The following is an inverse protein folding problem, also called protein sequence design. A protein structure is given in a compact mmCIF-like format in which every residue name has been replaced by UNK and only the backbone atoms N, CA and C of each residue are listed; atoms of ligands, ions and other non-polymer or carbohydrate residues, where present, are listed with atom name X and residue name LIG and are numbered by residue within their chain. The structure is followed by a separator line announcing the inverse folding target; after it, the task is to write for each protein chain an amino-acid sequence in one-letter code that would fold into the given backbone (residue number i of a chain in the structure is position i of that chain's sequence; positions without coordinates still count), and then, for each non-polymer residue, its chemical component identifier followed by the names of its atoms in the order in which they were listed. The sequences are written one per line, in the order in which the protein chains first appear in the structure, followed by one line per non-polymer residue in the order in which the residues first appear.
data_IF_550535705360
#
_entry.id   IF_550535705360
#
_cell.length_a   1.000
_cell.length_b   1.000
_cell.length_c   1.000
_cell.angle_alpha   90.00
_cell.angle_beta   90.00
_cell.angle_gamma   90.00
#
_symmetry.space_group_name_H-M   'P 1'
#
loop_
_entity.id
_entity.type
_entity.pdbx_description
1 polymer ?
#
# COMPACT_ATOMS: atom_id res chain seq x y z
N UNK A 1 21.04 47.14 30.82
CA UNK A 1 20.53 47.47 29.20
C UNK A 1 20.78 45.90 28.68
N UNK A 2 20.00 44.96 28.49
CA UNK A 2 19.64 44.54 27.61
C UNK A 2 20.57 44.63 26.08
N UNK A 3 21.19 44.45 25.54
CA UNK A 3 21.65 44.96 24.31
C UNK A 3 20.50 44.28 22.91
N UNK A 4 19.48 45.19 22.12
CA UNK A 4 18.75 45.00 21.68
C UNK A 4 19.14 44.49 19.86
N UNK A 5 20.65 44.50 20.12
CA UNK A 5 20.68 44.01 18.84
C UNK A 5 20.47 42.98 18.47
N UNK A 6 19.88 42.40 16.62
CA UNK A 6 19.46 41.63 16.44
C UNK A 6 20.58 40.64 16.44
N UNK A 7 20.87 39.38 16.52
CA UNK A 7 21.97 38.70 16.33
C UNK A 7 22.26 38.35 15.00
N UNK A 8 21.08 38.62 14.35
CA UNK A 8 21.45 38.46 12.57
C UNK A 8 21.71 39.87 11.73
N UNK A 9 22.78 40.73 11.51
CA UNK A 9 22.85 41.85 10.93
C UNK A 9 23.63 41.32 9.60
N UNK A 10 22.67 40.58 8.84
CA UNK A 10 23.66 40.05 7.27
C UNK A 10 22.64 39.35 6.95
N UNK A 11 23.04 39.08 5.92
CA UNK A 11 22.33 38.23 5.08
C UNK A 11 23.43 36.62 5.08
N UNK A 12 22.30 35.61 5.64
CA UNK A 12 23.20 34.46 6.49
C UNK A 12 24.67 33.71 5.39
N UNK A 13 25.50 33.40 5.98
CA UNK A 13 26.70 32.86 4.63
C UNK A 13 27.00 31.21 5.06
N UNK A 14 27.88 31.12 4.85
CA UNK A 14 27.68 29.47 4.42
C UNK A 14 27.66 28.39 5.40
N UNK A 15 27.76 28.47 6.70
CA UNK A 15 27.45 28.00 8.06
C UNK A 15 26.49 27.72 8.25
N UNK A 16 25.70 29.07 8.15
CA UNK A 16 24.25 29.29 8.68
C UNK A 16 23.28 28.83 7.40
N UNK A 17 23.45 28.74 6.28
CA UNK A 17 22.61 28.38 5.02
C UNK A 17 22.50 26.53 5.29
N UNK A 18 24.08 26.11 6.03
CA UNK A 18 23.87 24.82 6.42
C UNK A 18 23.03 24.27 7.09
N UNK A 19 23.14 25.29 8.39
CA UNK A 19 22.24 24.98 9.04
C UNK A 19 20.85 25.16 8.78
N UNK A 20 20.32 25.99 8.10
CA UNK A 20 18.85 26.44 7.41
C UNK A 20 19.08 25.07 6.55
N UNK A 21 19.28 24.53 5.96
CA UNK A 21 19.53 23.28 5.27
C UNK A 21 18.56 22.26 5.54
N UNK A 22 19.37 22.21 6.83
CA UNK A 22 19.33 20.99 7.66
C UNK A 22 17.91 20.89 8.43
N UNK A 23 17.48 21.94 8.68
CA UNK A 23 16.38 22.03 9.32
C UNK A 23 15.20 22.41 7.88
N UNK A 24 15.54 22.68 6.81
CA UNK A 24 14.26 22.62 6.40
C UNK A 24 14.25 21.35 5.63
N UNK A 25 15.43 19.99 5.59
CA UNK A 25 15.00 18.83 5.47
C UNK A 25 14.38 17.99 6.22
N UNK A 26 14.83 18.55 7.69
CA UNK A 26 14.33 18.00 8.70
C UNK A 26 12.75 18.28 8.48
N UNK A 27 12.37 19.63 8.91
CA UNK A 27 10.92 19.96 8.60
C UNK A 27 10.00 19.85 7.58
N UNK A 28 10.81 20.05 6.32
CA UNK A 28 10.08 20.00 5.25
C UNK A 28 10.29 18.57 4.43
N UNK A 29 11.43 18.01 3.87
CA UNK A 29 11.89 17.07 3.64
C UNK A 29 11.84 15.83 4.14
N UNK A 30 11.88 15.34 5.13
CA UNK A 30 11.45 14.18 5.62
C UNK A 30 10.00 14.31 5.93
N UNK A 31 9.03 15.10 6.35
CA UNK A 31 7.25 14.68 6.51
C UNK A 31 7.16 14.72 4.95
N UNK A 32 7.79 14.97 4.13
CA UNK A 32 7.63 14.89 2.42
C UNK A 32 7.54 13.82 2.33
N UNK A 33 8.84 13.16 2.22
CA UNK A 33 9.37 11.92 1.77
C UNK A 33 8.27 10.87 2.65
N UNK A 34 8.45 11.18 3.94
CA UNK A 34 7.61 9.88 4.23
C UNK A 34 5.81 10.02 4.07
N UNK A 35 6.05 11.51 3.31
CA UNK A 35 3.97 11.41 2.91
C UNK A 35 4.01 10.80 1.51
N UNK A 36 4.60 11.23 0.72
CA UNK A 36 5.00 10.75 -0.83
C UNK A 36 5.28 9.25 -1.13
N UNK A 37 6.26 8.86 0.27
CA UNK A 37 6.71 7.42 0.34
C UNK A 37 5.80 6.49 0.65
N UNK A 38 4.88 6.63 1.68
CA UNK A 38 3.96 6.36 1.92
C UNK A 38 2.47 6.31 0.79
N UNK A 39 2.05 7.49 0.81
CA UNK A 39 0.82 7.37 -0.60
C UNK A 39 1.07 6.60 -1.49
N UNK A 40 3.07 6.42 -2.25
CA UNK A 40 3.06 5.81 -3.36
C UNK A 40 3.20 4.31 -3.40
N UNK A 41 3.75 3.73 -1.40
CA UNK A 41 4.01 2.51 -1.28
C UNK A 41 2.57 2.26 -1.02
N UNK A 42 1.35 2.57 -0.72
CA UNK A 42 0.28 2.03 -0.86
C UNK A 42 -0.70 1.70 -2.04
N UNK A 43 -0.18 3.21 -3.14
CA UNK A 43 -0.52 2.88 -4.20
C UNK A 43 -0.26 1.87 -4.95
N UNK A 44 0.90 1.33 -4.68
CA UNK A 44 1.62 0.12 -5.69
C UNK A 44 1.18 -1.10 -4.90
N UNK A 45 1.08 -1.22 -3.72
CA UNK A 45 0.37 -2.43 -2.73
C UNK A 45 -1.12 -2.55 -2.88
N UNK A 46 -2.05 -1.48 -3.15
CA UNK A 46 -3.23 -1.55 -3.66
C UNK A 46 -3.20 -2.25 -5.16
N UNK A 47 -2.77 -1.73 -6.34
CA UNK A 47 -2.62 -2.65 -7.32
C UNK A 47 -2.42 -3.84 -7.46
N UNK A 48 -1.39 -5.12 -6.56
CA UNK A 48 -1.61 -5.85 -5.83
C UNK A 48 -2.46 -6.62 -5.45
N UNK A 49 -3.10 -6.15 -4.60
CA UNK A 49 -4.30 -6.26 -3.73
C UNK A 49 -5.67 -6.42 -4.63
N UNK A 50 -5.75 -5.72 -5.20
CA UNK A 50 -6.53 -5.63 -6.52
C UNK A 50 -6.67 -6.81 -7.50
N UNK A 51 -5.37 -7.07 -7.95
CA UNK A 51 -4.63 -8.61 -9.14
C UNK A 51 -5.42 -9.81 -8.27
N UNK A 52 -4.97 -9.41 -6.73
CA UNK A 52 -5.10 -11.01 -6.00
C UNK A 52 -6.46 -11.13 -6.30
N UNK A 53 -7.54 -10.10 -5.53
CA UNK A 53 -9.22 -9.80 -5.71
C UNK A 53 -9.61 -10.41 -6.74
N UNK A 54 -9.23 -10.13 -7.98
CA UNK A 54 -9.73 -10.61 -9.24
C UNK A 54 -9.40 -11.67 -9.16
N UNK A 55 -8.36 -12.31 -9.26
CA UNK A 55 -7.93 -14.07 -9.60
C UNK A 55 -8.99 -14.77 -8.38
N UNK A 56 -9.26 -14.50 -7.40
CA UNK A 56 -9.90 -15.06 -5.82
C UNK A 56 -11.11 -14.75 -6.82
N UNK A 57 -11.93 -14.58 -7.28
CA UNK A 57 -13.44 -13.96 -7.61
C UNK A 57 -13.23 -14.91 -8.94
N UNK A 58 -12.27 -14.72 -9.94
CA UNK A 58 -12.29 -16.14 -10.78
C UNK A 58 -12.35 -17.70 -10.10
N UNK A 59 -11.44 -17.43 -9.35
CA UNK A 59 -10.83 -18.49 -8.65
C UNK A 59 -12.33 -18.83 -8.15
N UNK A 60 -13.64 -18.74 -7.21
CA UNK A 60 -14.83 -18.74 -6.69
C UNK A 60 -15.39 -19.22 -7.41
N UNK A 61 -15.47 -18.55 -8.82
CA UNK A 61 -16.56 -18.70 -9.48
C UNK A 61 -16.22 -20.38 -10.55
N UNK A 62 -15.13 -20.22 -10.67
CA UNK A 62 -14.86 -21.76 -11.11
C UNK A 62 -15.41 -22.88 -10.21
N UNK A 63 -14.63 -22.75 -8.80
CA UNK A 63 -15.24 -24.08 -7.77
C UNK A 63 -16.89 -23.82 -7.82
N UNK A 64 -17.47 -22.67 -7.89
CA UNK A 64 -19.06 -22.51 -8.19
C UNK A 64 -19.74 -23.94 -9.24
N UNK A 65 -18.94 -23.42 -10.27
CA UNK A 65 -19.18 -24.24 -11.52
C UNK A 65 -18.83 -25.59 -11.42
N UNK A 66 -17.63 -26.10 -10.92
CA UNK A 66 -17.19 -27.15 -10.74
C UNK A 66 -17.76 -28.32 -9.38
N UNK A 67 -18.43 -27.38 -8.14
CA UNK A 67 -19.52 -27.67 -7.31
C UNK A 67 -20.38 -28.50 -7.76
N UNK A 68 -21.17 -27.60 -8.92
CA UNK A 68 -22.46 -27.88 -9.43
C UNK A 68 -22.51 -29.04 -10.52
N UNK A 69 -20.93 -29.25 -11.54
CA UNK A 69 -21.08 -30.16 -12.15
C UNK A 69 -20.88 -31.37 -11.17
N UNK A 70 -20.30 -31.81 -9.80
CA UNK A 70 -19.75 -32.99 -9.46
C UNK A 70 -21.31 -32.87 -8.12
N UNK A 71 -22.18 -32.01 -7.76
CA UNK A 71 -23.35 -32.17 -7.28
C UNK A 71 -24.49 -32.51 -8.36
N UNK A 72 -23.98 -32.34 -9.74
CA UNK A 72 -25.14 -32.58 -10.58
C UNK A 72 -25.19 -34.12 -11.11
N UNK A 73 -24.22 -34.95 -10.69
CA UNK A 73 -23.68 -36.06 -11.49
C UNK A 73 -25.11 -37.19 -10.28
N UNK A 74 -25.80 -37.03 -9.87
CA UNK A 74 -25.98 -38.29 -9.29
C UNK A 74 -26.95 -39.38 -10.20
N UNK A 75 -25.61 -40.43 -10.98
CA UNK A 75 -26.68 -41.58 -11.28
C UNK A 75 -25.47 -42.51 -11.95
N UNK A 76 -24.49 -42.94 -10.13
CA UNK A 76 -24.13 -44.47 -10.47
C UNK A 76 -25.27 -45.24 -9.89
N UNK A 77 -26.20 -46.00 -10.41
CA UNK A 77 -27.32 -47.08 -10.34
C UNK A 77 -26.68 -48.10 -9.68
N UNK A 78 -26.16 -48.53 -8.33
CA UNK A 78 -25.74 -49.58 -7.87
C UNK A 78 -26.49 -51.17 -8.23
N UNK A 79 -26.23 -51.61 -9.11
CA UNK A 79 -27.30 -52.73 -10.15
C UNK A 79 -27.38 -53.51 -8.59
N UNK A 80 -28.69 -54.07 -8.30
CA UNK A 80 -29.44 -55.73 -8.41
C UNK A 80 -28.44 -56.00 -7.12
N UNK A 81 -29.73 -55.58 -6.36
CA UNK A 81 -29.99 -56.90 -5.23
C UNK A 81 -31.44 -57.28 -5.06
N UNK A 82 -31.28 -58.93 -6.24
CA UNK A 82 -32.53 -59.49 -6.27
C UNK A 82 -32.50 -60.56 -7.07
N UNK A 83 -32.39 -61.51 -6.66
CA UNK A 83 -32.88 -63.42 -7.60
C UNK A 83 -32.18 -64.50 -6.39
#
# INVERSE_FOLDING_TARGET
MVPTLPAFGGVPGGPELLILLIIAVLLFGVPLVLLGGGVLFLALRSDDEDAEADRIAELEAEVERLREQVDGDPDEPEGDDRS
#
